data_IF_759758376108
#
_entry.id   IF_759758376108
#
_cell.length_a   1.000
_cell.length_b   1.000
_cell.length_c   1.000
_cell.angle_alpha   90.00
_cell.angle_beta   90.00
_cell.angle_gamma   90.00
#
_symmetry.space_group_name_H-M   'P 1'
#
loop_
_entity.id
_entity.type
_entity.pdbx_description
1 polymer ?
#
# COMPACT_ATOMS: atom_id res chain seq x y z
N UNK A 1 -2.10 -2.71 24.57
CA UNK A 1 -0.93 -3.55 24.29
C UNK A 1 -0.02 -3.81 25.00
N UNK A 2 0.72 -4.15 25.86
CA UNK A 2 1.71 -3.96 26.71
C UNK A 2 2.34 -3.67 25.87
N UNK A 3 3.89 -2.76 26.88
CA UNK A 3 4.98 -2.36 26.37
C UNK A 3 6.07 -3.82 25.64
N UNK A 4 6.36 -3.44 25.28
CA UNK A 4 7.64 -4.51 24.72
C UNK A 4 8.70 -4.49 25.79
N UNK A 5 9.47 -5.34 26.22
CA UNK A 5 10.60 -5.04 27.24
C UNK A 5 11.44 -4.28 26.38
N UNK A 6 12.40 -3.98 27.44
CA UNK A 6 13.51 -2.49 26.96
C UNK A 6 14.31 -2.96 26.07
N UNK A 7 14.76 -4.33 26.50
CA UNK A 7 15.83 -4.25 25.00
C UNK A 7 15.13 -4.73 23.86
N UNK A 8 13.77 -5.52 23.95
CA UNK A 8 13.07 -5.30 22.57
C UNK A 8 12.59 -3.72 21.75
N UNK A 9 12.84 -3.08 22.93
CA UNK A 9 11.95 -1.35 22.34
C UNK A 9 13.83 -0.44 21.79
N UNK A 10 14.95 -1.40 22.22
CA UNK A 10 16.06 -0.92 22.08
C UNK A 10 16.22 -1.43 20.37
N UNK A 11 16.18 -2.46 19.96
CA UNK A 11 16.06 -3.27 18.89
C UNK A 11 15.17 -2.42 17.46
N UNK A 12 14.27 -2.61 18.20
CA UNK A 12 13.26 -1.53 17.14
C UNK A 12 13.32 -0.20 17.38
N UNK A 13 13.78 0.95 18.03
CA UNK A 13 14.29 2.08 18.04
C UNK A 13 15.03 2.02 16.70
N UNK A 14 15.92 1.37 17.37
CA UNK A 14 17.83 0.68 16.23
C UNK A 14 17.16 0.66 14.76
N UNK A 15 16.56 -0.89 14.77
CA UNK A 15 15.59 -1.07 13.31
C UNK A 15 15.27 -0.27 12.53
N UNK A 16 14.45 0.57 13.25
CA UNK A 16 13.29 2.11 12.58
C UNK A 16 14.30 3.08 12.13
N UNK A 17 15.48 3.34 12.80
CA UNK A 17 16.29 4.33 12.45
C UNK A 17 17.40 3.76 10.92
N UNK A 18 17.12 2.59 10.63
CA UNK A 18 17.57 2.10 9.60
C UNK A 18 17.12 2.18 8.20
N UNK A 19 17.94 2.88 6.87
CA UNK A 19 17.66 2.84 5.80
C UNK A 19 17.19 1.28 5.25
N UNK A 20 16.13 1.15 4.25
CA UNK A 20 15.91 0.24 3.46
C UNK A 20 16.96 -0.41 2.00
N UNK A 21 17.40 -1.52 2.30
CA UNK A 21 17.95 -1.94 0.97
C UNK A 21 16.97 -3.18 0.53
N UNK A 22 16.05 -2.84 -0.65
CA UNK A 22 15.38 -3.77 -1.29
C UNK A 22 16.01 -4.38 -1.94
N UNK A 23 15.78 -5.60 -2.25
CA UNK A 23 17.09 -6.52 -2.83
C UNK A 23 16.23 -7.15 -4.09
N UNK A 24 14.72 -6.86 -4.01
CA UNK A 24 13.50 -7.29 -5.32
C UNK A 24 12.86 -5.85 -4.94
N UNK A 25 11.84 -5.85 -6.63
CA UNK A 25 10.57 -5.49 -6.96
C UNK A 25 10.34 -5.28 -8.11
N UNK A 26 9.25 -5.18 -8.27
CA UNK A 26 8.38 -5.17 -9.54
C UNK A 26 7.31 -4.18 -9.64
N UNK A 27 8.19 -2.40 -8.97
CA UNK A 27 7.40 -1.77 -9.34
C UNK A 27 7.01 -1.20 -11.13
N UNK A 28 5.83 -0.78 -11.31
CA UNK A 28 6.01 -0.16 -13.00
C UNK A 28 7.31 1.24 -13.04
N UNK A 29 7.56 1.62 -13.79
CA UNK A 29 8.48 2.66 -13.77
C UNK A 29 7.22 3.68 -13.14
N UNK A 30 7.95 5.43 -12.81
CA UNK A 30 7.26 6.28 -12.38
C UNK A 30 6.53 6.99 -13.31
N UNK A 31 6.98 7.33 -14.97
CA UNK A 31 5.85 7.70 -16.05
C UNK A 31 5.07 6.64 -16.06
N UNK A 32 5.25 5.24 -16.16
CA UNK A 32 4.01 4.34 -16.31
C UNK A 32 2.76 4.54 -15.28
N UNK A 33 3.35 4.34 -14.51
CA UNK A 33 2.77 4.46 -12.81
C UNK A 33 2.04 6.19 -12.95
N UNK A 34 2.57 7.20 -13.23
CA UNK A 34 1.69 8.12 -13.43
C UNK A 34 0.71 8.19 -14.26
N UNK A 35 1.04 7.60 -15.85
CA UNK A 35 0.20 7.24 -16.76
C UNK A 35 -1.46 6.87 -16.41
N UNK A 36 -1.41 5.66 -15.19
CA UNK A 36 -2.30 5.06 -14.87
C UNK A 36 -3.08 5.66 -14.16
N UNK A 37 -4.05 5.94 -14.15
CA UNK A 37 -5.69 6.09 -13.47
C UNK A 37 -5.75 5.37 -11.54
N UNK A 38 -4.85 5.70 -10.82
CA UNK A 38 -5.08 4.64 -9.77
C UNK A 38 -6.10 5.25 -8.85
N UNK A 39 -6.94 4.22 -7.90
CA UNK A 39 -8.00 4.23 -7.43
C UNK A 39 -7.43 3.33 -6.37
N UNK A 40 -8.61 3.27 -5.39
CA UNK A 40 -8.41 2.24 -3.86
C UNK A 40 -8.51 0.81 -4.32
N UNK A 41 -9.30 0.93 -5.62
CA UNK A 41 -9.39 -0.61 -6.29
C UNK A 41 -8.03 -1.49 -6.82
N UNK A 42 -7.69 0.06 -7.14
CA UNK A 42 -6.42 -0.11 -7.52
C UNK A 42 -5.62 -0.77 -6.52
N UNK A 43 -5.43 -0.14 -5.07
CA UNK A 43 -4.54 -0.72 -3.58
C UNK A 43 -5.34 -1.83 -2.79
N UNK A 44 -6.81 -2.32 -3.29
CA UNK A 44 -7.08 -3.75 -3.14
C UNK A 44 -6.76 -4.76 -4.23
N UNK A 45 -6.94 -4.87 -5.13
CA UNK A 45 -6.51 -5.35 -6.14
C UNK A 45 -5.23 -6.44 -6.47
N UNK A 46 -4.42 -5.99 -5.68
CA UNK A 46 -3.38 -6.49 -5.27
C UNK A 46 -3.49 -7.59 -4.93
N UNK A 47 -2.69 -7.93 -3.44
CA UNK A 47 -2.70 -9.22 -2.56
C UNK A 47 -3.90 -8.58 -1.50
N UNK A 48 -5.00 -7.40 -1.17
CA UNK A 48 -6.31 -7.76 -0.51
C UNK A 48 -7.24 -8.36 -0.86
N UNK A 49 -7.27 -8.51 -2.31
CA UNK A 49 -8.15 -8.89 -2.92
C UNK A 49 -8.77 -10.41 -2.72
N UNK A 50 -7.21 -11.09 -2.67
CA UNK A 50 -7.04 -12.75 -2.13
C UNK A 50 -7.53 -12.72 -0.56
N UNK A 51 -7.25 -11.87 0.23
CA UNK A 51 -7.73 -12.07 1.38
C UNK A 51 -9.67 -11.92 1.40
N UNK A 52 -9.82 -11.05 0.39
CA UNK A 52 -11.58 -10.41 0.50
C UNK A 52 -12.40 -11.94 -0.62
N UNK A 53 -11.39 -12.70 -0.97
CA UNK A 53 -11.98 -13.65 -2.14
C UNK A 53 -12.45 -14.64 -1.13
N UNK A 54 -10.70 -14.87 0.17
CA UNK A 54 -10.95 -16.03 0.98
C UNK A 54 -12.41 -15.84 2.30
N UNK A 55 -12.57 -14.45 2.25
CA UNK A 55 -13.58 -13.93 3.31
C UNK A 55 -14.75 -14.12 2.84
N UNK A 56 -15.19 -14.35 1.80
CA UNK A 56 -16.58 -14.82 0.76
C UNK A 56 -16.65 -13.82 -0.40
N UNK A 57 -15.99 -12.92 -0.58
CA UNK A 57 -16.20 -11.79 -1.64
C UNK A 57 -16.32 -12.56 -3.02
N UNK A 58 -17.46 -12.89 -3.70
CA UNK A 58 -17.80 -13.05 -4.88
C UNK A 58 -17.47 -11.58 -6.25
N UNK A 59 -16.86 -11.89 -7.33
CA UNK A 59 -16.72 -10.90 -8.41
C UNK A 59 -16.14 -10.23 -7.84
N UNK A 60 -15.71 -8.94 -8.82
CA UNK A 60 -14.71 -7.83 -9.21
C UNK A 60 -14.48 -6.75 -7.93
N UNK A 61 -13.49 -5.98 -8.24
CA UNK A 61 -13.24 -4.76 -6.52
C UNK A 61 -13.98 -3.90 -7.72
N UNK A 62 -15.02 -3.70 -7.71
CA UNK A 62 -16.02 -2.24 -8.74
C UNK A 62 -16.45 -1.31 -7.89
N UNK A 63 -16.92 -1.86 -6.64
CA UNK A 63 -17.50 -0.86 -5.69
C UNK A 63 -17.66 -0.85 -4.04
N UNK A 64 -17.22 -0.23 -3.72
CA UNK A 64 -16.90 0.09 -1.89
C UNK A 64 -17.96 -0.71 -1.26
N UNK A 65 -19.31 -0.58 -2.04
CA UNK A 65 -20.65 -1.23 -1.19
C UNK A 65 -20.07 -2.73 -1.58
N UNK A 66 -19.66 -3.40 -2.73
CA UNK A 66 -19.45 -4.70 -2.86
C UNK A 66 -18.12 -5.46 -1.76
N UNK A 67 -17.29 -4.12 -1.02
CA UNK A 67 -16.01 -4.65 -0.89
C UNK A 67 -16.54 -4.76 0.61
N UNK A 68 -17.37 -3.40 1.67
CA UNK A 68 -17.91 -2.72 2.64
C UNK A 68 -18.10 -4.33 3.76
N UNK A 69 -19.02 -5.25 3.47
CA UNK A 69 -19.56 -6.60 4.24
C UNK A 69 -18.46 -7.36 4.01
N UNK A 70 -17.03 -7.15 3.96
CA UNK A 70 -16.18 -8.41 3.82
C UNK A 70 -14.69 -7.43 4.36
N UNK A 71 -14.69 -6.02 4.15
CA UNK A 71 -13.72 -5.17 4.62
C UNK A 71 -12.87 -5.74 6.18
N UNK A 72 -14.30 -5.47 6.83
CA UNK A 72 -14.23 -6.22 8.61
C UNK A 72 -13.33 -7.39 8.74
N UNK A 73 -13.72 -8.31 8.19
CA UNK A 73 -12.67 -9.50 8.11
C UNK A 73 -11.47 -9.81 7.48
N UNK A 74 -11.16 -8.96 7.00
CA UNK A 74 -9.72 -8.68 6.12
C UNK A 74 -8.60 -7.60 6.41
N UNK A 75 -9.86 -6.58 6.88
CA UNK A 75 -8.80 -5.22 7.72
C UNK A 75 -7.44 -5.49 8.38
N UNK A 76 -7.62 -6.26 9.20
CA UNK A 76 -6.79 -7.47 10.28
C UNK A 76 -5.69 -8.38 9.38
N UNK A 77 -5.66 -8.71 8.26
CA UNK A 77 -4.84 -9.29 7.90
C UNK A 77 -3.30 -8.86 7.67
N UNK A 78 -2.06 -9.43 6.98
CA UNK A 78 -1.20 -8.70 6.69
C UNK A 78 -1.62 -7.58 5.31
N UNK A 79 -2.20 -7.99 4.70
CA UNK A 79 -2.34 -7.08 3.27
C UNK A 79 -3.26 -6.13 3.69
N UNK A 80 -4.36 -6.29 4.33
CA UNK A 80 -5.23 -5.38 5.37
C UNK A 80 -4.57 -4.42 5.85
N UNK A 81 -3.63 -4.69 6.55
CA UNK A 81 -2.83 -3.98 7.85
C UNK A 81 -1.68 -3.39 6.45
N UNK A 82 -1.21 -3.78 5.95
CA UNK A 82 -0.14 -3.01 4.46
C UNK A 82 -1.04 -1.58 4.11
N UNK A 83 -2.42 -2.21 3.30
CA UNK A 83 -2.77 -1.27 2.83
C UNK A 83 -3.69 -0.07 4.12
N UNK A 84 -3.91 -0.55 5.16
CA UNK A 84 -3.93 0.58 6.45
C UNK A 84 -3.17 1.83 6.64
N UNK A 85 -1.62 0.95 6.43
CA UNK A 85 -0.02 1.50 7.14
C UNK A 85 -0.47 2.57 5.73
N UNK A 86 -0.50 2.51 4.48
CA UNK A 86 -0.46 3.20 3.33
C UNK A 86 -1.46 4.39 2.95
N UNK A 87 -2.47 3.93 3.18
CA UNK A 87 -3.74 5.29 3.38
C UNK A 87 -3.69 5.96 4.54
N UNK A 88 -2.99 5.48 5.27
CA UNK A 88 -2.79 6.57 6.77
C UNK A 88 -1.97 7.58 6.13
N UNK A 89 -0.85 6.91 6.03
CA UNK A 89 0.63 7.21 6.25
C UNK A 89 1.28 8.03 4.48
N UNK A 90 0.89 7.89 3.94
CA UNK A 90 0.91 8.32 2.31
C UNK A 90 -0.39 9.38 1.70
N UNK A 91 -1.70 8.63 2.45
CA UNK A 91 -2.30 9.55 2.02
C UNK A 91 -3.74 10.28 3.06
N UNK A 92 -2.87 10.29 4.02
CA UNK A 92 -3.56 10.68 5.77
C UNK A 92 -5.08 10.65 5.86
N UNK A 93 -5.49 9.18 5.31
CA UNK A 93 -6.55 8.70 5.39
C UNK A 93 -6.32 7.29 6.42
N UNK A 94 -7.54 7.61 7.59
CA UNK A 94 -6.96 6.44 8.46
C UNK A 94 -7.65 5.38 8.02
N UNK A 95 -9.04 4.87 7.80
CA UNK A 95 -9.78 3.80 7.25
C UNK A 95 -10.56 3.70 6.29
N UNK A 96 -10.98 2.48 5.92
CA UNK A 96 -12.12 2.34 4.72
C UNK A 96 -13.28 2.65 5.49
N UNK A 97 -14.40 3.23 4.77
CA UNK A 97 -15.63 3.56 4.96
C UNK A 97 -16.22 4.26 3.45
N UNK A 98 -17.43 4.26 3.42
CA UNK A 98 -18.51 5.12 2.44
C UNK A 98 -18.10 6.86 2.39
N UNK A 99 -17.57 7.34 3.22
CA UNK A 99 -17.25 8.50 3.48
C UNK A 99 -15.84 9.09 3.57
N UNK A 100 -14.29 7.81 3.48
CA UNK A 100 -13.70 7.68 2.98
C UNK A 100 -12.66 7.71 1.48
N UNK A 101 -13.61 6.86 1.04
CA UNK A 101 -12.99 6.23 0.09
C UNK A 101 -13.09 7.24 -0.92
N UNK A 102 -14.01 7.99 -0.95
CA UNK A 102 -14.35 9.07 -1.95
C UNK A 102 -12.74 10.25 -1.88
N UNK A 103 -12.74 10.20 -0.72
CA UNK A 103 -11.63 11.77 -0.23
C UNK A 103 -10.02 10.72 -0.37
N UNK A 104 -9.80 9.76 -0.24
CA UNK A 104 -8.57 8.46 -0.84
C UNK A 104 -8.76 8.90 -2.01
N UNK A 105 -9.48 8.60 -2.74
CA UNK A 105 -9.70 8.57 -4.61
C UNK A 105 -9.02 9.87 -5.03
N UNK A 106 -9.64 11.21 -4.28
CA UNK A 106 -9.30 12.49 -4.79
C UNK A 106 -7.37 12.35 -4.37
N UNK A 107 -7.40 12.06 -3.57
CA UNK A 107 -6.11 11.87 -2.35
C UNK A 107 -4.81 11.17 -3.60
N UNK A 108 -5.19 9.76 -4.13
CA UNK A 108 -4.94 9.32 -5.40
C UNK A 108 -4.55 9.80 -6.31
N UNK A 109 -4.88 10.45 -6.95
CA UNK A 109 -5.18 11.04 -8.33
C UNK A 109 -4.32 12.52 -8.11
N UNK A 110 -4.43 13.15 -7.00
CA UNK A 110 -3.61 14.35 -6.80
C UNK A 110 -2.19 14.17 -6.33
N UNK A 111 -1.57 13.03 -5.83
CA UNK A 111 -0.99 12.31 -5.51
C UNK A 111 0.22 11.55 -6.75
N UNK A 112 -0.81 11.27 -7.74
CA UNK A 112 -0.14 10.64 -9.12
C UNK A 112 0.38 11.35 -10.46
N UNK A 113 1.84 12.18 -10.06
CA UNK A 113 2.58 12.87 -10.51
C UNK A 113 3.73 12.50 -10.50
N UNK A 114 5.09 13.10 -11.36
CA UNK A 114 5.99 12.87 -11.29
C UNK A 114 6.71 13.11 -10.46
N UNK A 115 7.77 12.29 -9.42
CA UNK A 115 8.16 12.99 -7.75
C UNK A 115 7.34 11.93 -6.81
N UNK A 116 6.31 11.06 -6.73
CA UNK A 116 5.59 10.03 -6.31
C UNK A 116 6.51 9.47 -5.82
N UNK A 117 7.61 8.47 -6.45
CA UNK A 117 8.77 7.88 -5.96
C UNK A 117 9.74 8.23 -4.86
N UNK A 118 10.27 9.48 -5.63
CA UNK A 118 11.09 9.95 -4.48
C UNK A 118 10.28 10.79 -2.77
N UNK A 119 9.26 10.86 -3.29
CA UNK A 119 8.61 11.25 -2.24
C UNK A 119 8.06 9.92 -0.87
N UNK A 120 7.86 8.62 -2.01
CA UNK A 120 6.79 7.92 -0.88
C UNK A 120 8.05 6.96 -0.64
N UNK A 121 8.93 6.76 -1.45
CA UNK A 121 10.44 5.34 -1.43
C UNK A 121 11.37 5.78 -0.96
N UNK A 122 12.01 7.21 -0.72
CA UNK A 122 13.32 7.62 -0.79
C UNK A 122 12.83 8.26 0.68
N UNK A 123 11.90 9.58 0.45
CA UNK A 123 12.07 10.05 1.63
C UNK A 123 10.69 9.77 2.54
N UNK A 124 9.76 8.57 2.77
CA UNK A 124 8.78 8.27 3.48
C UNK A 124 9.23 7.34 4.02
N UNK A 125 9.55 6.11 2.89
CA UNK A 125 10.04 4.75 3.27
C UNK A 125 11.58 4.65 3.69
N UNK A 126 12.51 5.71 3.30
CA UNK A 126 14.01 5.74 3.08
C UNK A 126 14.51 4.37 2.88
N UNK A 127 14.32 4.15 1.25
CA UNK A 127 14.95 3.12 0.79
C UNK A 127 15.95 3.44 0.41
N UNK A 128 16.92 3.08 0.54
CA UNK A 128 18.70 3.79 0.37
C UNK A 128 18.59 3.16 -1.67
N UNK A 129 18.85 1.79 -1.67
CA UNK A 129 18.74 0.86 -2.64
C UNK A 129 17.38 0.17 -3.19
N UNK A 130 17.07 -0.30 -4.09
CA UNK A 130 16.28 -0.87 -4.62
C UNK A 130 16.28 -1.91 -5.89
N UNK A 131 16.53 -2.81 -5.87
CA UNK A 131 16.47 -3.70 -7.15
C UNK A 131 15.28 -3.93 -7.94
N UNK A 132 14.81 -3.19 -9.23
CA UNK A 132 13.95 -3.55 -9.70
C UNK A 132 14.17 -4.79 -10.59
N UNK A 133 13.09 -5.68 -11.14
CA UNK A 133 13.34 -6.48 -12.01
C UNK A 133 11.66 -6.66 -12.74
N UNK A 134 12.11 -5.75 -14.07
CA UNK A 134 11.49 -5.15 -15.07
C UNK A 134 11.20 -6.48 -15.90
N UNK A 135 10.62 -7.50 -15.00
CA UNK A 135 10.34 -8.39 -16.05
C UNK A 135 9.23 -8.02 -17.37
N UNK A 136 8.29 -7.46 -16.91
CA UNK A 136 7.05 -6.68 -17.85
C UNK A 136 7.34 -6.19 -18.93
N UNK A 137 8.88 -6.02 -19.23
CA UNK A 137 9.73 -5.67 -20.30
C UNK A 137 10.35 -5.96 -21.39
N UNK A 138 10.10 -7.77 -20.91
CA UNK A 138 10.89 -9.45 -21.37
C UNK A 138 10.09 -9.20 -22.97
N UNK A 139 10.14 -7.83 -23.92
CA UNK A 139 10.91 -8.50 -24.83
C UNK A 139 12.42 -8.96 -25.32
N UNK A 140 12.70 -10.30 -25.83
CA UNK A 140 14.28 -10.53 -25.89
C UNK A 140 15.00 -9.62 -26.41
#
# INVERSE_FOLDING_TARGET
>A
PAALPAAAQAVYRETESMEIVSSHEHLPGEEERCALKPDVFTLLGHYAMDDLRSAGMAGELKTWAAVEPWWRHVRGTGYGQALRIAIRDIYGVGDLDSKTVPLLNARIAAANRPGLYERVLKRMARIHYAVLDDYWRGEP
#
